data_IF_439259048764
#
_entry.id   IF_439259048764
#
_cell.length_a   1.000
_cell.length_b   1.000
_cell.length_c   1.000
_cell.angle_alpha   90.00
_cell.angle_beta   90.00
_cell.angle_gamma   90.00
#
_symmetry.space_group_name_H-M   'P 1'
#
loop_
_entity.id
_entity.type
_entity.pdbx_description
1 polymer ?
#
# COMPACT_ATOMS: atom_id res chain seq x y z
N UNK A 1 5.10 16.50 -1.98
CA UNK A 1 5.24 15.38 -2.59
C UNK A 1 6.25 15.34 -3.54
N UNK A 2 7.40 14.55 -3.82
CA UNK A 2 8.59 14.12 -4.29
C UNK A 2 7.92 14.46 -5.78
N UNK A 3 8.87 14.46 -7.01
CA UNK A 3 8.14 14.75 -8.55
C UNK A 3 8.21 13.26 -9.17
N UNK A 4 9.29 12.46 -7.95
CA UNK A 4 9.03 10.88 -8.45
C UNK A 4 8.11 10.16 -8.43
N UNK A 5 7.22 10.30 -7.77
CA UNK A 5 5.64 9.83 -7.04
C UNK A 5 4.83 10.23 -7.74
N UNK A 6 4.62 12.27 -8.53
CA UNK A 6 3.88 12.22 -9.66
C UNK A 6 3.86 11.87 -10.81
N UNK A 7 5.07 11.72 -11.47
CA UNK A 7 5.44 11.00 -12.25
C UNK A 7 4.75 9.26 -12.37
N UNK A 8 4.97 8.58 -10.95
CA UNK A 8 4.77 7.47 -10.70
C UNK A 8 2.90 7.15 -10.77
N UNK A 9 2.20 8.09 -10.10
CA UNK A 9 0.50 8.12 -10.54
C UNK A 9 0.37 8.51 -12.17
N UNK A 10 1.02 10.06 -12.53
CA UNK A 10 0.35 9.78 -14.07
C UNK A 10 0.85 8.90 -14.71
N UNK A 11 2.00 7.54 -14.62
CA UNK A 11 2.39 6.38 -15.42
C UNK A 11 1.05 5.69 -15.58
N UNK A 12 1.10 5.19 -14.25
CA UNK A 12 -0.42 4.36 -13.27
C UNK A 12 -1.86 4.84 -14.11
N UNK A 13 -2.27 5.89 -14.17
CA UNK A 13 -3.42 6.69 -14.89
C UNK A 13 -2.90 5.94 -16.61
N UNK A 14 -2.27 6.67 -17.01
CA UNK A 14 -2.05 6.65 -18.55
C UNK A 14 -1.88 4.82 -18.79
N UNK A 15 -1.75 3.74 -17.96
CA UNK A 15 -1.59 2.65 -18.03
C UNK A 15 -0.41 2.08 -18.11
N UNK A 16 1.04 2.90 -18.09
CA UNK A 16 2.32 2.74 -18.40
C UNK A 16 2.38 1.85 -17.24
N UNK A 17 2.28 0.37 -16.80
CA UNK A 17 2.88 0.18 -15.64
C UNK A 17 4.05 0.05 -15.28
N UNK A 18 4.70 -0.39 -16.05
CA UNK A 18 6.10 -0.66 -16.36
C UNK A 18 6.67 0.48 -15.30
N UNK A 19 6.17 1.62 -16.21
CA UNK A 19 7.19 2.60 -15.66
C UNK A 19 6.43 3.45 -14.42
N UNK A 20 5.26 2.99 -14.01
CA UNK A 20 4.54 3.47 -12.77
C UNK A 20 5.59 2.90 -11.69
N UNK A 21 5.33 1.39 -12.10
CA UNK A 21 6.27 0.45 -10.84
C UNK A 21 7.47 1.17 -10.89
N UNK A 22 8.00 1.15 -11.13
CA UNK A 22 9.65 1.97 -11.02
C UNK A 22 9.37 2.88 -10.59
N UNK A 23 8.81 4.39 -10.93
CA UNK A 23 8.81 5.81 -10.11
C UNK A 23 8.13 5.27 -8.85
N UNK A 24 7.12 4.41 -8.40
CA UNK A 24 6.80 4.19 -7.31
C UNK A 24 8.14 3.68 -6.30
N UNK A 25 9.01 2.23 -7.10
CA UNK A 25 9.85 1.69 -6.37
C UNK A 25 10.73 2.88 -6.02
N UNK A 26 10.83 3.62 -6.69
CA UNK A 26 11.90 4.90 -6.29
C UNK A 26 11.91 5.81 -5.59
N UNK A 27 10.49 5.96 -5.38
CA UNK A 27 9.72 6.91 -4.37
C UNK A 27 9.62 6.04 -3.05
N UNK A 28 9.21 4.87 -3.12
CA UNK A 28 9.68 4.33 -1.97
C UNK A 28 11.13 4.19 -0.81
N UNK A 29 11.86 3.85 -1.90
CA UNK A 29 13.17 4.32 -1.65
C UNK A 29 13.50 5.64 -0.69
N UNK A 30 12.67 6.64 -1.12
CA UNK A 30 12.57 7.95 -0.25
C UNK A 30 11.50 7.39 1.34
N UNK A 31 11.46 6.58 1.48
CA UNK A 31 10.26 6.25 2.36
C UNK A 31 8.65 7.01 2.38
N UNK A 32 8.70 7.26 1.13
CA UNK A 32 7.23 7.88 0.50
C UNK A 32 6.10 6.38 0.87
N UNK A 33 5.28 6.79 1.71
CA UNK A 33 4.48 5.77 2.50
C UNK A 33 3.13 5.45 1.38
N UNK A 34 2.94 6.51 0.50
CA UNK A 34 2.17 6.53 -0.55
C UNK A 34 2.58 5.60 -1.96
N UNK A 35 3.30 5.60 -2.21
CA UNK A 35 4.43 5.13 -2.98
C UNK A 35 4.23 3.52 -2.60
N UNK A 36 4.83 3.05 -1.08
CA UNK A 36 4.52 1.79 -1.04
C UNK A 36 2.89 1.17 -1.17
N UNK A 37 2.23 1.97 -1.00
CA UNK A 37 0.71 1.49 -0.99
C UNK A 37 0.34 1.40 -2.73
N UNK A 38 0.95 2.48 -2.95
CA UNK A 38 0.73 1.93 -4.69
C UNK A 38 1.22 0.49 -5.21
N UNK A 39 2.67 0.44 -4.50
CA UNK A 39 3.37 -0.76 -4.88
C UNK A 39 2.78 -2.28 -4.22
N UNK A 40 2.47 -1.93 -3.37
CA UNK A 40 1.42 -3.00 -3.12
C UNK A 40 -0.12 -3.16 -3.47
N UNK A 41 -0.84 -2.71 -4.02
CA UNK A 41 -1.76 -2.45 -4.66
C UNK A 41 -1.08 -3.12 -6.08
N UNK A 42 -0.18 -2.44 -6.77
CA UNK A 42 0.34 -3.44 -7.91
C UNK A 42 0.85 -4.80 -7.89
N UNK A 43 1.71 -4.96 -6.82
CA UNK A 43 1.55 -6.53 -6.71
C UNK A 43 0.63 -7.33 -6.75
N UNK A 44 -0.70 -6.59 -5.52
CA UNK A 44 -2.00 -7.12 -5.22
C UNK A 44 -2.64 -7.30 -6.81
N UNK A 45 -2.78 -6.80 -7.49
CA UNK A 45 -2.85 -6.67 -8.84
C UNK A 45 -2.29 -7.93 -9.70
N UNK A 46 -0.85 -7.82 -9.48
CA UNK A 46 -0.17 -8.21 -10.83
C UNK A 46 -0.22 -7.04 -12.23
N UNK A 47 -0.13 -5.80 -12.41
CA UNK A 47 0.08 -4.90 -12.89
C UNK A 47 1.58 -4.15 -12.98
N UNK A 48 2.11 -4.12 -13.93
CA UNK A 48 3.30 -3.53 -14.01
C UNK A 48 4.37 -4.50 -13.07
N UNK A 49 3.89 -5.43 -12.43
CA UNK A 49 4.85 -6.81 -11.82
C UNK A 49 3.88 -8.23 -11.81
N UNK A 50 4.37 -9.15 -11.48
CA UNK A 50 4.13 -10.54 -11.49
C UNK A 50 3.30 -10.01 -9.90
N UNK A 51 2.14 -10.76 -9.58
CA UNK A 51 1.09 -10.73 -8.73
C UNK A 51 1.72 -11.52 -7.45
N UNK A 52 1.70 -10.50 -6.59
CA UNK A 52 2.41 -10.87 -5.14
C UNK A 52 2.24 -10.83 -4.45
N UNK A 53 0.74 -11.36 -3.34
CA UNK A 53 -0.04 -10.98 -2.11
C UNK A 53 0.91 -10.80 -0.77
N UNK A 54 1.96 -11.53 -0.67
CA UNK A 54 2.81 -11.65 0.71
C UNK A 54 3.92 -10.49 0.34
N UNK A 55 4.05 -9.70 -0.96
CA UNK A 55 5.02 -9.06 -1.34
C UNK A 55 3.95 -7.63 -0.93
N UNK A 56 3.23 -7.47 -1.63
CA UNK A 56 1.81 -6.63 -1.12
C UNK A 56 1.81 -6.50 0.62
N UNK A 57 1.48 -7.30 0.70
CA UNK A 57 1.07 -7.14 2.70
C UNK A 57 2.48 -6.88 3.33
N UNK A 58 3.60 -7.32 2.77
CA UNK A 58 4.77 -6.32 3.16
C UNK A 58 5.42 -4.67 3.19
N UNK A 59 4.98 -4.84 1.58
CA UNK A 59 4.65 -2.97 1.35
C UNK A 59 3.77 -2.06 2.56
N UNK A 60 2.25 -2.75 2.17
CA UNK A 60 1.16 -2.16 3.50
C UNK A 60 1.78 -2.25 4.73
N UNK A 61 2.52 -3.14 5.11
CA UNK A 61 3.05 -3.14 6.19
C UNK A 61 4.15 -1.92 6.78
N UNK A 62 4.89 -1.79 6.01
CA UNK A 62 5.88 -0.88 6.15
C UNK A 62 5.58 0.30 5.32
N UNK A 63 4.55 1.02 4.84
CA UNK A 63 3.77 1.95 4.87
C UNK A 63 2.95 2.34 6.02
N UNK A 64 2.26 1.86 6.74
CA UNK A 64 1.56 1.57 8.19
C UNK A 64 2.68 1.69 9.41
N UNK A 65 3.97 1.39 9.03
CA UNK A 65 4.66 2.01 9.93
C UNK A 65 5.27 3.40 10.18
N UNK A 66 5.07 3.76 8.82
CA UNK A 66 5.30 5.19 8.59
C UNK A 66 3.61 6.21 9.01
N UNK A 67 2.94 5.23 9.98
CA UNK A 67 1.56 5.96 9.98
C UNK A 67 0.85 6.34 8.73
N UNK A 68 0.98 5.58 7.47
CA UNK A 68 -0.28 6.15 6.48
C UNK A 68 -1.51 5.27 7.21
N UNK A 69 -2.19 6.02 6.95
CA UNK A 69 -3.95 5.56 7.44
C UNK A 69 -4.22 5.07 5.83
N UNK A 70 -4.31 4.94 4.69
CA UNK A 70 -4.69 4.25 3.39
C UNK A 70 -3.99 2.56 3.63
N UNK A 71 -2.95 2.61 4.27
CA UNK A 71 -1.52 1.07 4.42
C UNK A 71 -2.33 0.56 5.80
N UNK A 72 -2.96 1.05 6.51
CA UNK A 72 -3.80 0.21 7.52
C UNK A 72 -4.57 -0.15 7.61
N UNK A 73 -5.62 0.86 6.83
CA UNK A 73 -6.98 0.11 6.01
C UNK A 73 -6.92 -1.15 5.13
N UNK A 74 -5.97 -0.91 4.42
CA UNK A 74 -5.41 -1.72 3.47
C UNK A 74 -4.92 -3.19 3.91
N UNK A 75 -4.22 -3.00 4.78
CA UNK A 75 -3.86 -4.33 5.60
C UNK A 75 -5.24 -4.90 6.38
N UNK A 76 -5.81 -4.33 7.41
CA UNK A 76 -6.86 -4.06 8.11
C UNK A 76 -7.87 -5.36 6.92
N UNK A 77 -8.34 -4.90 5.76
CA UNK A 77 -8.92 -5.27 4.71
C UNK A 77 -8.40 -6.70 3.93
N UNK A 78 -6.86 -6.79 4.05
CA UNK A 78 -6.33 -8.03 3.45
C UNK A 78 -6.46 -8.92 5.33
N UNK A 79 -6.72 -8.59 6.07
CA UNK A 79 -6.72 -9.92 7.17
C UNK A 79 -8.06 -10.26 7.24
N UNK A 80 -8.71 -8.86 7.09
CA UNK A 80 -10.82 -9.53 7.08
C UNK A 80 -11.05 -10.26 5.91
N UNK A 81 -10.13 -9.95 4.60
CA UNK A 81 -10.72 -11.08 3.36
C UNK A 81 -10.14 -12.39 3.61
N UNK A 82 -8.97 -12.66 4.11
CA UNK A 82 -7.82 -13.49 4.27
C UNK A 82 -7.27 -13.89 2.61
N UNK A 83 -6.45 -12.77 2.32
CA UNK A 83 -6.34 -12.54 1.01
C UNK A 83 -4.97 -13.56 0.84
N UNK A 84 -3.97 -13.90 1.94
CA UNK A 84 -3.05 -15.32 1.71
C UNK A 84 -3.80 -16.34 2.23
N UNK A 85 -4.88 -16.42 2.48
CA UNK A 85 -5.31 -17.54 2.42
C UNK A 85 -5.79 -18.09 4.02
N UNK A 86 -5.73 -17.15 4.75
CA UNK A 86 -6.23 -17.27 6.34
C UNK A 86 -6.27 -15.80 6.81
N UNK A 87 -7.94 -16.30 6.73
CA UNK A 87 -8.97 -14.77 7.69
C UNK A 87 -8.62 -14.60 9.05
N UNK A 88 -7.98 -13.56 9.45
CA UNK A 88 -7.61 -12.53 10.89
C UNK A 88 -8.51 -11.59 11.25
N UNK A 89 -9.41 -11.71 11.51
CA UNK A 89 -10.65 -10.73 11.92
C UNK A 89 -9.95 -9.91 13.49
N UNK A 90 -9.33 -10.97 14.29
CA UNK A 90 -9.12 -10.15 15.14
C UNK A 90 -7.32 -8.85 15.03
N UNK A 91 -6.44 -9.68 13.85
CA UNK A 91 -5.78 -8.55 13.57
C UNK A 91 -6.67 -7.57 12.01
N UNK A 92 -7.38 -7.73 11.63
CA UNK A 92 -8.22 -6.81 10.60
C UNK A 92 -8.60 -5.61 12.04
N UNK A 93 -9.43 -6.23 12.91
CA UNK A 93 -10.03 -5.31 13.66
C UNK A 93 -8.80 -4.35 14.50
N UNK A 94 -7.68 -4.82 14.29
CA UNK A 94 -6.70 -4.10 15.38
C UNK A 94 -6.14 -2.65 14.72
N UNK A 95 -5.36 -3.29 13.02
CA UNK A 95 -5.42 -2.02 12.14
C UNK A 95 -6.59 -1.54 11.69
N UNK A 96 -8.05 -1.45 11.95
CA UNK A 96 -8.94 -0.67 11.90
C UNK A 96 -9.00 0.55 12.56
N UNK A 97 -8.46 -0.11 14.17
CA UNK A 97 -8.95 0.63 15.13
C UNK A 97 -7.43 1.70 14.94
N UNK A 98 -6.31 1.14 14.95
CA UNK A 98 -5.03 1.98 14.58
C UNK A 98 -5.41 2.91 13.61
N UNK A 99 -6.04 2.68 12.24
CA UNK A 99 -6.44 3.79 11.29
C UNK A 99 -7.64 4.99 12.12
N UNK A 100 -7.91 4.43 13.13
CA UNK A 100 -9.25 5.11 13.32
C UNK A 100 -8.88 6.23 14.25
N UNK A 101 -7.56 5.79 15.35
CA UNK A 101 -7.31 6.63 16.16
C UNK A 101 -6.28 7.54 15.77
N UNK A 102 -5.88 7.34 14.46
CA UNK A 102 -5.04 8.54 13.34
C UNK A 102 -5.31 9.06 13.00
N UNK A 103 -6.92 9.09 12.15
CA UNK A 103 -7.61 9.60 11.61
C UNK A 103 -8.16 11.17 12.41
N UNK A 104 -8.31 10.62 13.74
CA UNK A 104 -8.98 11.20 14.69
C UNK A 104 -8.12 12.80 15.13
N UNK A 105 -6.90 12.13 15.15
CA UNK A 105 -5.53 12.81 15.27
C UNK A 105 -4.98 13.75 14.45
N UNK A 106 -5.32 13.60 12.98
CA UNK A 106 -5.09 14.13 12.08
C UNK A 106 -6.24 15.29 11.79
N UNK A 107 -7.35 15.31 12.54
CA UNK A 107 -8.48 15.90 12.33
C UNK A 107 -8.81 16.81 13.47
#
# INVERSE_FOLDING_TARGET
>A
MSTVFKEGVSAYESKAYPEAYYHFEEAAKEKNPDAMVNLAIMHMKGVGCERDLQSAKEWFAQAATLENTHAMMSLAHFYEKGLDGKQDSEKALEYFRQAADRGVVEA
#
